data_IF_431580122467
#
_entry.id   IF_431580122467
#
_cell.length_a   1.000
_cell.length_b   1.000
_cell.length_c   1.000
_cell.angle_alpha   90.00
_cell.angle_beta   90.00
_cell.angle_gamma   90.00
#
_symmetry.space_group_name_H-M   'P 1'
#
loop_
_entity.id
_entity.type
_entity.pdbx_description
1 polymer ?
#
# COMPACT_ATOMS: atom_id res chain seq x y z
N UNK A 1 -11.20 -3.41 -23.17
CA UNK A 1 -9.73 -3.59 -22.74
C UNK A 1 -10.15 -4.33 -21.54
N UNK A 2 -10.92 -4.07 -21.52
CA UNK A 2 -11.62 -4.63 -19.61
C UNK A 2 -12.92 -6.26 -19.63
N UNK A 3 -12.32 -6.96 -19.09
CA UNK A 3 -13.08 -8.26 -19.09
C UNK A 3 -14.31 -7.98 -18.23
N UNK A 4 -15.11 -9.43 -18.60
CA UNK A 4 -16.66 -9.60 -18.00
C UNK A 4 -16.67 -9.59 -16.28
N UNK A 5 -15.90 -9.99 -15.59
CA UNK A 5 -15.70 -10.51 -14.57
C UNK A 5 -14.96 -9.35 -13.34
N UNK A 6 -14.93 -8.18 -14.23
CA UNK A 6 -13.90 -7.43 -12.99
C UNK A 6 -14.48 -5.39 -13.33
N UNK A 7 -14.17 -4.76 -13.91
CA UNK A 7 -14.98 -3.74 -13.67
C UNK A 7 -16.05 -3.19 -14.68
N UNK A 8 -16.73 -4.16 -15.45
CA UNK A 8 -17.75 -4.45 -16.08
C UNK A 8 -18.83 -4.70 -15.47
N UNK A 9 -18.34 -5.82 -14.35
CA UNK A 9 -19.18 -6.59 -13.21
C UNK A 9 -19.76 -5.69 -12.20
N UNK A 10 -18.68 -4.63 -11.60
CA UNK A 10 -19.07 -3.54 -10.50
C UNK A 10 -19.59 -2.87 -11.26
N UNK A 11 -19.57 -2.27 -12.67
CA UNK A 11 -20.82 -1.25 -13.43
C UNK A 11 -22.31 -1.76 -13.53
N UNK A 12 -22.26 -2.72 -13.75
CA UNK A 12 -23.60 -3.81 -13.43
C UNK A 12 -24.19 -4.27 -13.04
N UNK A 13 -23.31 -4.52 -11.85
CA UNK A 13 -24.15 -5.38 -10.61
C UNK A 13 -23.96 -4.35 -9.45
N UNK A 14 -23.17 -3.25 -9.44
CA UNK A 14 -22.59 -2.37 -8.64
C UNK A 14 -23.61 -0.98 -8.60
N UNK A 15 -23.04 0.37 -7.70
CA UNK A 15 -23.48 1.56 -7.48
C UNK A 15 -22.70 2.16 -8.37
N UNK A 16 -22.27 2.82 -9.37
CA UNK A 16 -21.89 3.49 -10.14
C UNK A 16 -22.03 4.80 -9.88
N UNK A 17 -20.73 6.19 -9.27
CA UNK A 17 -20.58 7.56 -9.24
C UNK A 17 -20.25 8.14 -10.61
N UNK A 18 -20.72 8.10 -11.43
CA UNK A 18 -19.83 8.91 -12.17
C UNK A 18 -19.67 10.00 -12.06
N UNK A 19 -20.08 10.99 -11.25
CA UNK A 19 -19.62 12.64 -11.14
C UNK A 19 -18.88 12.71 -9.89
N UNK A 20 -18.26 11.58 -9.04
CA UNK A 20 -17.49 11.85 -7.81
C UNK A 20 -16.70 12.98 -7.78
N UNK A 21 -16.63 13.89 -7.18
CA UNK A 21 -15.46 14.97 -7.23
C UNK A 21 -15.33 14.84 -5.51
N UNK A 22 -13.81 15.58 -5.82
CA UNK A 22 -12.60 15.23 -4.77
C UNK A 22 -12.97 17.04 -4.26
N UNK A 23 -13.18 17.29 -2.82
CA UNK A 23 -13.47 18.52 -2.56
C UNK A 23 -11.76 19.35 -2.24
N UNK A 24 -10.74 18.65 -2.09
CA UNK A 24 -9.33 18.75 -1.70
C UNK A 24 -8.07 18.53 -2.76
N UNK A 25 -7.18 19.10 -2.53
CA UNK A 25 -6.09 19.07 -3.50
C UNK A 25 -5.51 17.40 -2.48
N UNK A 26 -5.21 16.38 -3.69
CA UNK A 26 -4.69 14.83 -3.01
C UNK A 26 -3.01 15.00 -2.59
N UNK A 27 -2.51 14.97 -1.22
CA UNK A 27 -1.27 15.30 -1.13
C UNK A 27 -0.32 14.11 -1.43
N UNK A 28 -1.06 12.87 -1.95
CA UNK A 28 -0.31 11.56 -2.72
C UNK A 28 -1.47 10.49 -2.26
N UNK A 29 -1.20 9.35 -2.06
CA UNK A 29 -1.64 8.36 -2.10
C UNK A 29 -1.74 7.96 -0.68
N UNK A 30 -1.03 8.61 0.30
CA UNK A 30 -1.27 8.58 1.82
C UNK A 30 -2.43 9.24 2.06
N UNK A 31 -2.72 10.50 1.88
CA UNK A 31 -3.88 11.03 1.87
C UNK A 31 -5.20 10.80 1.42
N UNK A 32 -4.59 10.56 0.49
CA UNK A 32 -6.48 9.42 -0.65
C UNK A 32 -6.73 8.89 0.07
N UNK A 33 -5.99 7.60 0.46
CA UNK A 33 -5.92 6.53 1.90
C UNK A 33 -6.98 6.68 3.07
N UNK A 34 -6.50 8.08 3.32
CA UNK A 34 -7.22 8.25 4.36
C UNK A 34 -8.70 9.06 4.62
N UNK A 35 -8.45 9.65 3.57
CA UNK A 35 -9.84 10.65 3.48
C UNK A 35 -10.80 8.99 2.50
N UNK A 36 -10.16 8.42 1.58
CA UNK A 36 -10.91 7.19 1.63
C UNK A 36 -11.57 6.44 3.04
N UNK A 37 -10.46 5.94 3.70
CA UNK A 37 -11.39 5.46 4.70
C UNK A 37 -11.57 5.78 6.31
N UNK A 38 -11.67 6.93 5.96
CA UNK A 38 -12.66 8.55 7.03
C UNK A 38 -13.80 8.96 6.62
N UNK A 39 -14.03 8.89 5.23
CA UNK A 39 -14.93 9.86 4.63
C UNK A 39 -14.86 11.19 4.94
N UNK A 40 -14.05 11.54 5.57
CA UNK A 40 -13.45 13.38 5.62
C UNK A 40 -12.42 13.92 4.86
N UNK A 41 -12.17 15.05 5.33
CA UNK A 41 -11.26 15.88 4.52
C UNK A 41 -9.69 15.93 5.56
N UNK A 42 -8.47 16.10 4.41
CA UNK A 42 -7.50 16.02 5.48
C UNK A 42 -7.04 17.06 6.58
N UNK A 43 -8.41 18.19 6.63
CA UNK A 43 -8.28 19.19 7.86
C UNK A 43 -8.36 18.47 9.18
N UNK A 44 -9.70 17.97 8.57
CA UNK A 44 -9.97 17.01 9.74
C UNK A 44 -9.36 15.29 10.32
N UNK A 45 -8.86 14.93 9.30
CA UNK A 45 -8.22 13.36 9.94
C UNK A 45 -6.68 13.38 10.08
N UNK A 46 -6.16 14.86 9.77
CA UNK A 46 -4.62 14.97 9.98
C UNK A 46 -3.42 14.71 8.76
N UNK A 47 -4.22 14.40 7.82
CA UNK A 47 -3.05 13.16 7.20
C UNK A 47 -2.97 14.28 6.04
N UNK A 48 -1.73 15.01 5.69
CA UNK A 48 -1.96 16.03 5.08
C UNK A 48 -1.03 15.53 3.51
N UNK A 49 -0.14 14.39 3.65
CA UNK A 49 1.12 13.96 2.79
C UNK A 49 1.52 12.83 3.12
N UNK A 50 2.41 12.39 2.76
CA UNK A 50 3.43 11.13 3.06
C UNK A 50 4.50 11.01 4.38
N UNK A 51 4.83 12.66 4.25
CA UNK A 51 5.64 13.08 5.29
C UNK A 51 5.55 14.65 5.90
N UNK A 52 6.08 14.54 7.47
CA UNK A 52 5.64 15.77 7.91
C UNK A 52 7.06 16.20 8.50
N UNK A 53 7.51 17.49 8.44
CA UNK A 53 8.21 18.23 8.89
C UNK A 53 8.45 18.00 10.87
N UNK A 54 8.82 17.31 11.49
CA UNK A 54 9.00 17.16 13.33
C UNK A 54 10.13 18.60 13.29
N UNK A 55 9.76 19.93 14.32
CA UNK A 55 9.98 20.41 14.66
C UNK A 55 10.75 20.61 15.98
N UNK A 56 10.95 19.73 16.59
CA UNK A 56 11.53 19.52 17.47
C UNK A 56 13.18 18.68 17.15
N UNK A 57 12.83 17.63 16.77
CA UNK A 57 13.88 17.04 15.68
C UNK A 57 15.04 18.10 14.89
N UNK A 58 13.85 18.55 13.88
CA UNK A 58 14.33 18.94 12.56
C UNK A 58 14.39 18.18 11.40
N UNK A 59 13.50 16.91 11.88
CA UNK A 59 13.71 15.64 10.61
C UNK A 59 12.28 15.63 10.07
N UNK A 60 12.24 15.28 8.73
CA UNK A 60 11.18 15.03 8.13
C UNK A 60 10.82 13.49 8.25
N UNK A 61 9.78 12.95 8.92
CA UNK A 61 9.72 11.96 9.30
C UNK A 61 8.30 10.85 8.56
N UNK A 62 7.93 10.11 8.10
CA UNK A 62 6.59 9.43 7.93
C UNK A 62 5.55 10.02 8.52
N UNK A 63 4.46 10.45 7.97
CA UNK A 63 3.45 10.28 8.70
C UNK A 63 2.77 9.66 9.84
N UNK A 64 2.56 8.06 9.55
CA UNK A 64 2.63 7.41 10.31
C UNK A 64 3.34 6.71 11.27
N UNK A 65 4.76 7.50 11.11
CA UNK A 65 5.88 7.37 12.40
C UNK A 65 5.17 7.59 13.74
N UNK A 66 5.61 6.50 14.62
CA UNK A 66 4.99 6.43 15.98
C UNK A 66 6.27 5.98 17.11
N UNK A 67 6.82 6.78 17.56
CA UNK A 67 8.07 6.54 18.50
C UNK A 67 7.85 5.71 19.70
N UNK A 68 6.45 4.82 19.79
CA UNK A 68 5.98 3.96 21.00
C UNK A 68 6.09 2.59 20.23
N UNK A 69 5.21 2.58 19.13
CA UNK A 69 5.50 1.63 18.76
C UNK A 69 6.81 0.87 18.11
N UNK A 70 6.77 -0.38 17.66
CA UNK A 70 8.18 -1.18 16.94
C UNK A 70 8.09 -1.71 16.29
N UNK A 71 8.42 -1.39 14.97
CA UNK A 71 8.53 -2.68 14.01
C UNK A 71 8.89 -3.91 13.99
N UNK A 72 8.26 -4.99 13.34
CA UNK A 72 7.86 -6.29 13.53
C UNK A 72 8.63 -6.87 12.30
N UNK A 73 9.77 -7.60 11.88
CA UNK A 73 10.13 -7.53 10.77
C UNK A 73 10.19 -6.41 9.82
N UNK A 74 10.72 -5.24 10.63
CA UNK A 74 10.95 -3.92 9.73
C UNK A 74 11.83 -2.87 10.94
N UNK A 75 12.86 -2.10 10.69
CA UNK A 75 13.14 -1.50 11.29
C UNK A 75 12.49 0.18 11.81
N UNK A 76 11.61 0.20 11.01
CA UNK A 76 10.19 1.38 10.92
C UNK A 76 9.46 1.29 11.99
N UNK A 77 8.65 2.04 12.66
CA UNK A 77 7.94 2.17 13.48
C UNK A 77 6.59 2.82 13.06
N UNK A 78 5.32 2.35 12.34
CA UNK A 78 4.06 2.79 12.04
C UNK A 78 2.96 2.41 13.10
N UNK A 79 1.83 3.32 13.19
CA UNK A 79 0.78 3.07 13.63
C UNK A 79 0.43 4.28 13.05
N UNK A 80 -1.40 4.16 13.35
CA UNK A 80 -2.48 5.07 12.77
C UNK A 80 -2.31 6.52 13.97
N UNK A 81 -1.48 6.45 14.72
CA UNK A 81 -1.36 7.70 15.73
C UNK A 81 -2.45 8.70 15.71
N UNK A 82 -1.41 9.41 13.87
CA UNK A 82 -1.56 10.42 13.72
C UNK A 82 -2.83 10.89 12.89
N UNK A 83 -3.89 9.39 12.41
CA UNK A 83 -5.37 9.53 12.00
C UNK A 83 -6.14 10.53 13.05
N UNK A 84 -6.51 11.14 12.84
CA UNK A 84 -7.22 11.54 14.13
C UNK A 84 -9.00 11.77 13.83
N UNK A 85 -9.05 10.71 13.06
CA UNK A 85 -10.24 10.88 12.13
C UNK A 85 -10.30 9.14 12.32
N UNK A 86 -11.95 8.38 12.82
CA UNK A 86 -12.05 6.97 12.50
C UNK A 86 -12.51 6.50 11.45
N UNK A 87 -11.82 5.60 11.01
CA UNK A 87 -11.72 4.84 9.65
C UNK A 87 -13.23 3.79 9.36
N UNK A 88 -13.89 3.38 8.40
CA UNK A 88 -14.76 2.81 8.32
C UNK A 88 -15.25 1.33 8.81
N UNK A 89 -13.82 0.95 8.65
CA UNK A 89 -12.73 -0.50 9.45
C UNK A 89 -13.08 -0.25 11.06
N UNK A 90 -12.88 1.45 12.00
CA UNK A 90 -12.75 0.78 12.80
C UNK A 90 -14.36 1.36 13.58
N UNK A 91 -15.39 1.61 12.84
CA UNK A 91 -16.61 1.93 12.66
C UNK A 91 -17.10 0.60 12.73
N UNK A 92 -17.06 -0.35 11.62
CA UNK A 92 -17.08 -2.08 11.23
C UNK A 92 -17.10 -2.55 13.08
N UNK A 93 -15.98 -2.64 13.70
CA UNK A 93 -15.53 -3.36 14.82
C UNK A 93 -16.50 -2.84 15.80
N UNK A 94 -16.65 -1.72 16.29
CA UNK A 94 -17.60 -1.16 17.61
C UNK A 94 -18.99 -1.48 16.97
N UNK A 95 -19.55 -1.63 15.69
CA UNK A 95 -21.03 -2.02 15.44
C UNK A 95 -20.94 -3.22 15.92
N UNK A 96 -19.90 -4.16 15.35
CA UNK A 96 -20.18 -5.35 15.83
C UNK A 96 -19.35 -6.02 16.98
N UNK A 97 -19.20 -4.83 18.26
CA UNK A 97 -18.72 -5.99 19.21
C UNK A 97 -18.04 -6.27 18.85
N UNK A 98 -16.45 -5.91 18.13
CA UNK A 98 -15.12 -6.59 17.78
C UNK A 98 -15.62 -7.96 17.42
N UNK A 99 -16.18 -8.29 16.76
CA UNK A 99 -16.57 -9.87 16.30
C UNK A 99 -16.14 -9.70 14.65
N UNK A 100 -15.89 -8.58 13.80
CA UNK A 100 -15.85 -8.76 12.60
C UNK A 100 -13.89 -8.23 12.66
N UNK A 101 -13.73 -9.24 11.74
CA UNK A 101 -11.86 -9.30 11.77
C UNK A 101 -11.79 -8.20 10.23
N UNK A 102 -10.76 -7.38 10.15
CA UNK A 102 -10.44 -6.86 9.59
C UNK A 102 -8.37 -6.80 9.17
N UNK A 103 -8.42 -7.02 8.30
CA UNK A 103 -6.89 -7.23 7.82
C UNK A 103 -6.66 -6.25 6.76
N UNK A 104 -5.37 -5.42 7.27
CA UNK A 104 -4.65 -4.28 5.99
C UNK A 104 -3.73 -4.78 5.49
N UNK A 105 -3.55 -4.81 4.11
CA UNK A 105 -2.07 -5.45 2.97
C UNK A 105 -1.58 -4.34 2.16
N UNK A 106 -0.71 -4.32 2.12
CA UNK A 106 -0.38 -2.94 1.50
C UNK A 106 1.17 -2.90 0.86
N UNK A 107 1.43 -2.32 0.06
CA UNK A 107 3.18 -2.20 -0.44
C UNK A 107 3.95 -1.25 0.40
N UNK A 108 3.14 -0.94 0.44
CA UNK A 108 3.81 0.35 1.75
C UNK A 108 3.45 0.79 3.32
N UNK A 109 3.97 0.82 4.27
CA UNK A 109 3.61 0.97 5.86
C UNK A 109 2.39 1.73 5.71
N UNK A 110 2.69 2.96 5.38
CA UNK A 110 1.69 4.19 5.63
C UNK A 110 0.46 3.69 4.96
N UNK A 111 0.29 3.21 3.86
CA UNK A 111 -0.88 2.80 3.06
C UNK A 111 -1.58 1.32 3.97
N UNK A 112 -0.96 0.31 4.28
CA UNK A 112 -1.60 -0.59 5.15
C UNK A 112 -1.89 -0.24 6.50
N UNK A 113 -1.44 0.75 6.95
CA UNK A 113 -1.59 1.48 8.30
C UNK A 113 -2.99 2.31 8.49
N UNK A 114 -3.06 2.98 7.16
CA UNK A 114 -4.30 4.11 7.23
C UNK A 114 -5.47 3.03 6.73
N UNK A 115 -5.44 2.28 5.88
CA UNK A 115 -6.09 1.07 5.59
C UNK A 115 -6.98 0.07 6.41
N UNK A 116 -6.01 0.03 7.52
CA UNK A 116 -6.54 -0.58 8.78
C UNK A 116 -6.86 0.05 9.64
N UNK A 117 -6.87 0.91 9.72
CA UNK A 117 -7.45 2.11 10.97
C UNK A 117 -6.94 1.46 12.58
N UNK A 118 -6.86 2.20 13.23
CA UNK A 118 -6.64 1.59 14.61
C UNK A 118 -7.26 0.64 15.74
N UNK A 119 -8.17 -0.41 14.71
CA UNK A 119 -8.85 -1.52 15.32
C UNK A 119 -8.79 -2.43 14.78
N UNK A 120 -7.94 -2.40 13.70
CA UNK A 120 -7.59 -3.48 12.31
C UNK A 120 -6.81 -4.60 13.33
N UNK A 121 -7.31 -6.39 12.90
CA UNK A 121 -7.02 -6.97 13.61
C UNK A 121 -5.25 -7.53 13.18
N UNK A 122 -4.56 -6.64 12.40
CA UNK A 122 -3.63 -7.07 11.58
C UNK A 122 -3.22 -5.91 10.29
N UNK A 123 -2.26 -4.90 10.25
CA UNK A 123 -1.87 -4.59 9.10
C UNK A 123 -0.32 -4.70 8.53
N UNK A 124 -0.52 -5.30 7.40
CA UNK A 124 0.92 -5.50 6.40
C UNK A 124 1.47 -5.00 5.58
N UNK A 125 2.87 -4.73 5.48
CA UNK A 125 3.38 -4.05 4.27
C UNK A 125 4.71 -4.61 4.09
N UNK A 126 4.98 -4.56 3.01
CA UNK A 126 6.57 -5.46 2.06
C UNK A 126 7.40 -3.85 3.23
N UNK A 127 8.35 -4.49 3.46
CA UNK A 127 9.19 -3.65 4.42
C UNK A 127 10.48 -3.55 3.05
N UNK A 128 11.05 -2.46 2.64
CA UNK A 128 11.84 -1.76 1.72
C UNK A 128 13.16 -1.87 1.97
N UNK A 129 13.78 -2.37 2.97
CA UNK A 129 14.66 -2.43 3.29
C UNK A 129 14.84 -4.31 3.70
N UNK A 130 14.12 -5.03 4.18
CA UNK A 130 14.23 -6.16 4.08
C UNK A 130 13.39 -7.06 2.88
N UNK A 131 12.65 -6.35 2.26
CA UNK A 131 12.34 -7.06 1.30
C UNK A 131 11.12 -8.30 1.38
N UNK A 132 11.11 -8.19 3.10
CA UNK A 132 10.33 -8.53 3.48
C UNK A 132 8.45 -8.34 3.96
N UNK A 133 7.59 -9.18 4.14
CA UNK A 133 6.12 -8.76 4.78
C UNK A 133 6.48 -8.27 6.13
N UNK A 134 5.72 -7.45 6.63
CA UNK A 134 6.25 -6.40 8.18
C UNK A 134 5.35 -6.00 8.73
N UNK A 135 4.84 -6.08 10.19
CA UNK A 135 4.30 -5.55 10.85
C UNK A 135 4.58 -4.63 11.97
N UNK A 136 3.61 -3.81 12.78
CA UNK A 136 4.20 -3.34 14.04
C UNK A 136 3.54 -3.90 15.00
N UNK A 137 3.74 -3.92 16.50
CA UNK A 137 3.68 -3.96 17.79
C UNK A 137 1.93 -3.37 17.92
N UNK A 138 1.61 -1.99 17.30
CA UNK A 138 0.48 -1.54 17.19
C UNK A 138 -0.67 -2.77 17.59
N UNK A 139 -0.11 -3.24 15.79
CA UNK A 139 -1.37 -4.76 15.94
C UNK A 139 -1.20 -5.92 16.20
N UNK A 140 0.20 -6.63 16.34
CA UNK A 140 0.36 -7.74 16.96
C UNK A 140 1.83 -7.85 17.60
N UNK A 141 1.34 -8.64 18.00
CA UNK A 141 3.02 -9.12 19.34
C UNK A 141 3.77 -9.57 18.34
N UNK A 142 4.15 -10.23 17.84
CA UNK A 142 5.23 -11.09 16.17
C UNK A 142 4.17 -10.92 14.98
N UNK A 143 5.16 -11.24 13.86
CA UNK A 143 4.74 -11.56 12.71
C UNK A 143 3.38 -12.88 12.85
N UNK A 144 2.24 -12.52 12.19
CA UNK A 144 1.31 -13.89 11.88
C UNK A 144 2.72 -15.39 11.23
N UNK A 145 2.25 -16.50 12.00
CA UNK A 145 2.93 -17.56 11.16
C UNK A 145 3.01 -17.62 9.69
N UNK A 146 1.68 -17.31 8.70
CA UNK A 146 1.26 -17.25 7.10
C UNK A 146 2.67 -16.35 6.72
N UNK A 147 2.59 -15.12 7.52
CA UNK A 147 3.57 -14.02 7.07
C UNK A 147 5.37 -14.46 7.28
N UNK A 148 5.46 -15.56 8.14
CA UNK A 148 6.54 -16.07 8.02
C UNK A 148 7.20 -17.12 7.03
N UNK A 149 6.19 -17.63 7.05
CA UNK A 149 6.34 -19.12 5.51
C UNK A 149 6.25 -18.42 4.29
N UNK A 150 5.09 -17.00 4.08
CA UNK A 150 5.53 -16.47 2.91
C UNK A 150 6.94 -15.36 2.47
N UNK A 151 7.57 -15.28 4.07
CA UNK A 151 8.79 -14.62 3.93
C UNK A 151 10.04 -15.49 4.02
N UNK A 152 9.61 -16.98 4.04
CA UNK A 152 10.66 -17.95 3.84
C UNK A 152 10.67 -18.59 2.73
N UNK A 153 9.39 -18.68 1.95
CA UNK A 153 8.92 -18.85 0.00
C UNK A 153 9.39 -17.91 -0.51
N UNK A 154 9.31 -16.60 -0.45
CA UNK A 154 9.45 -15.44 -1.02
C UNK A 154 11.10 -15.02 -0.76
N UNK A 155 11.54 -14.76 -1.39
CA UNK A 155 12.92 -13.99 -1.42
C UNK A 155 13.02 -13.56 -2.89
N UNK A 156 13.13 -11.68 -2.75
CA UNK A 156 13.29 -11.05 -3.52
C UNK A 156 14.70 -11.20 -5.01
N UNK A 157 15.39 -12.61 -4.24
CA UNK A 157 16.72 -12.70 -4.59
C UNK A 157 16.30 -14.26 -5.70
N UNK A 158 15.27 -15.10 -5.62
CA UNK A 158 14.67 -16.00 -6.05
C UNK A 158 14.07 -15.40 -7.66
N UNK A 159 13.70 -13.97 -7.48
CA UNK A 159 13.35 -13.27 -8.19
C UNK A 159 14.22 -13.14 -10.01
N UNK A 160 14.39 -14.29 -10.45
CA UNK A 160 14.83 -13.68 -11.96
C UNK A 160 14.17 -12.67 -12.40
N UNK A 161 15.01 -12.29 -13.51
CA UNK A 161 14.40 -11.08 -14.43
C UNK A 161 12.89 -11.32 -15.12
N UNK A 162 12.26 -10.48 -14.66
CA UNK A 162 10.91 -10.60 -14.90
C UNK A 162 11.08 -9.72 -16.53
N UNK A 163 10.05 -10.19 -17.45
CA UNK A 163 9.80 -9.38 -18.45
C UNK A 163 8.23 -9.33 -18.50
N UNK A 164 8.41 -8.05 -18.36
CA UNK A 164 6.54 -7.17 -18.06
C UNK A 164 6.22 -6.62 -19.34
N UNK A 165 5.79 -7.50 -19.95
CA UNK A 165 4.74 -7.35 -21.75
C UNK A 165 3.45 -7.01 -21.27
N UNK A 166 2.93 -6.02 -22.29
CA UNK A 166 1.73 -5.95 -22.25
C UNK A 166 0.67 -7.02 -22.86
N UNK A 167 -0.23 -7.28 -22.30
CA UNK A 167 -1.55 -8.07 -22.63
C UNK A 167 -1.76 -8.94 -23.78
N UNK A 168 -1.52 -7.65 -24.59
CA UNK A 168 -2.20 -7.80 -25.99
C UNK A 168 -0.96 -6.83 -26.70
N UNK A 169 -1.26 -7.13 -28.10
CA UNK A 169 -0.49 -7.04 -29.22
C UNK A 169 -0.06 -5.23 -28.98
N UNK A 170 0.90 -4.58 -29.22
CA UNK A 170 1.02 -3.34 -28.91
C UNK A 170 0.31 -2.26 -29.99
N UNK A 171 -0.64 -3.10 -31.11
CA UNK A 171 -0.66 -1.99 -32.15
C UNK A 171 -2.72 -2.05 -31.32
N UNK A 172 -2.96 -3.17 -30.37
CA UNK A 172 -4.26 -2.98 -29.73
C UNK A 172 -4.74 -1.89 -28.65
N UNK A 173 -3.52 -0.97 -28.17
CA UNK A 173 -3.58 -0.27 -27.77
C UNK A 173 -3.63 1.22 -28.51
N UNK A 174 -5.08 2.08 -27.82
CA UNK A 174 -4.80 3.14 -29.01
C UNK A 174 -4.29 4.58 -28.73
N UNK A 175 -3.48 4.14 -27.90
CA UNK A 175 -2.82 5.76 -27.06
C UNK A 175 -1.10 5.13 -26.39
N UNK A 176 -0.80 4.41 -27.23
CA UNK A 176 0.40 4.31 -26.85
C UNK A 176 1.70 5.11 -27.79
N UNK A 177 2.09 5.84 -26.92
CA UNK A 177 3.22 6.61 -27.57
C UNK A 177 4.22 5.33 -28.00
N UNK A 178 4.51 5.43 -29.43
CA UNK A 178 5.19 4.14 -29.76
C UNK A 178 6.35 4.23 -29.48
N UNK A 179 7.32 5.43 -28.48
CA UNK A 179 8.35 4.99 -27.75
C UNK A 179 8.23 3.94 -26.57
N UNK A 180 7.29 4.35 -25.71
CA UNK A 180 7.03 3.86 -24.50
C UNK A 180 6.18 2.03 -24.50
N UNK A 181 6.14 1.28 -25.37
CA UNK A 181 6.17 0.10 -25.79
C UNK A 181 7.14 -0.51 -26.12
N UNK A 182 8.21 0.56 -26.49
CA UNK A 182 9.91 -0.28 -26.92
C UNK A 182 10.41 -0.75 -25.62
N UNK A 183 10.19 -2.07 -25.55
CA UNK A 183 11.02 -3.16 -24.79
C UNK A 183 11.95 -2.65 -23.32
N UNK A 184 12.66 -1.19 -23.42
CA UNK A 184 13.40 -1.01 -22.31
C UNK A 184 13.20 -0.72 -21.00
N UNK A 185 12.00 -0.20 -21.22
CA UNK A 185 10.66 0.45 -19.84
C UNK A 185 10.15 -0.79 -18.76
N UNK A 186 9.70 -1.34 -19.69
CA UNK A 186 8.79 -2.85 -18.72
C UNK A 186 9.77 -4.32 -18.25
N UNK A 187 11.13 -3.76 -18.56
CA UNK A 187 12.13 -4.64 -17.92
C UNK A 187 12.53 -4.75 -16.51
N UNK A 188 11.63 -5.69 -15.41
CA UNK A 188 12.50 -5.53 -14.55
C UNK A 188 14.04 -6.83 -14.51
N UNK A 189 14.77 -6.14 -14.22
CA UNK A 189 16.36 -6.79 -14.22
C UNK A 189 16.57 -6.71 -12.79
N UNK A 190 16.68 -7.82 -11.98
CA UNK A 190 16.77 -7.90 -10.39
C UNK A 190 18.70 -7.54 -10.40
N UNK A 191 19.12 -8.24 -10.88
CA UNK A 191 20.46 -7.68 -11.41
C UNK A 191 21.13 -6.90 -11.60
N UNK A 192 20.32 -5.62 -12.25
CA UNK A 192 20.84 -4.06 -12.56
C UNK A 192 20.51 -3.50 -10.93
N UNK A 193 20.14 -4.04 -9.77
CA UNK A 193 20.08 -2.90 -8.71
C UNK A 193 21.14 -3.67 -7.50
N UNK A 194 22.21 -3.15 -7.86
CA UNK A 194 23.39 -3.79 -6.56
C UNK A 194 22.46 -3.30 -4.56
N UNK A 195 21.99 -2.05 -4.73
CA UNK A 195 21.03 -2.26 -3.37
C UNK A 195 19.96 -2.63 -3.67
N UNK A 196 19.76 -3.04 -2.21
CA UNK A 196 18.33 -3.58 -2.02
C UNK A 196 17.21 -2.73 -1.80
N UNK A 197 17.70 -1.59 -1.57
CA UNK A 197 16.17 -0.76 -1.22
C UNK A 197 15.62 -0.10 -3.12
N UNK A 198 16.95 0.00 -3.56
CA UNK A 198 16.74 0.49 -5.16
C UNK A 198 16.21 -1.04 -5.67
N UNK A 199 16.38 -2.04 -5.82
CA UNK A 199 15.71 -3.25 -5.96
C UNK A 199 13.78 -3.42 -5.92
N UNK A 200 13.69 -3.18 -4.52
CA UNK A 200 12.39 -3.31 -3.87
C UNK A 200 11.49 -2.02 -4.19
N UNK A 201 12.42 -1.53 -4.43
CA UNK A 201 11.50 0.48 -5.19
C UNK A 201 11.04 -0.19 -6.59
N UNK A 202 12.18 -0.67 -7.52
CA UNK A 202 11.81 -0.83 -8.43
C UNK A 202 10.91 -2.14 -8.63
N UNK A 203 11.08 -3.30 -8.18
CA UNK A 203 10.01 -4.40 -8.25
C UNK A 203 8.47 -4.43 -7.57
N UNK A 204 8.49 -3.11 -6.39
CA UNK A 204 7.18 -2.61 -5.96
C UNK A 204 6.15 -1.47 -7.16
N UNK A 205 6.87 -0.92 -8.11
CA UNK A 205 6.65 -0.51 -8.96
C UNK A 205 6.21 -1.43 -10.51
N UNK A 206 6.33 -2.24 -10.47
CA UNK A 206 5.99 -3.46 -11.34
C UNK A 206 4.56 -4.17 -10.83
N UNK A 207 3.80 -5.04 -11.85
CA UNK A 207 2.29 -5.31 -11.59
C UNK A 207 2.74 -6.77 -10.77
N UNK A 208 3.65 -7.29 -10.82
CA UNK A 208 4.30 -8.26 -10.15
C UNK A 208 3.96 -8.26 -8.80
N UNK A 209 4.39 -7.28 -8.12
CA UNK A 209 4.14 -6.64 -6.65
C UNK A 209 2.98 -7.19 -5.96
N UNK A 210 1.90 -6.98 -7.23
CA UNK A 210 0.64 -7.04 -6.62
C UNK A 210 0.28 -8.92 -6.83
N UNK A 211 1.40 -9.63 -6.59
CA UNK A 211 0.85 -10.73 -6.42
C UNK A 211 0.97 -11.02 -5.07
N UNK A 212 1.93 -10.20 -4.14
CA UNK A 212 2.54 -10.23 -3.03
C UNK A 212 1.32 -9.93 -2.17
N UNK A 213 0.43 -9.02 -2.60
CA UNK A 213 -0.75 -8.57 -1.80
C UNK A 213 -2.31 -9.19 -2.68
#
# INVERSE_FOLDING_TARGET
>A
YFGEGGFKRLINEGTFFPNTQFNYISGGSTTDCASLMTGTLPAHHGILGDFFFEQKTREVIPITFDGKSVGIGSQENHSPVNLFASTFTDVLKVSTNAQSKVFSIALNASNAVLLGGHTADCAIWLDTESGKLATSSFYEKGLPSWCDKMNTDFSLDNMTDFIWQPLYAPFTYNYPSANDISSKNFLYKAEKYKNINKKITAFKSTPFANKLV
#
